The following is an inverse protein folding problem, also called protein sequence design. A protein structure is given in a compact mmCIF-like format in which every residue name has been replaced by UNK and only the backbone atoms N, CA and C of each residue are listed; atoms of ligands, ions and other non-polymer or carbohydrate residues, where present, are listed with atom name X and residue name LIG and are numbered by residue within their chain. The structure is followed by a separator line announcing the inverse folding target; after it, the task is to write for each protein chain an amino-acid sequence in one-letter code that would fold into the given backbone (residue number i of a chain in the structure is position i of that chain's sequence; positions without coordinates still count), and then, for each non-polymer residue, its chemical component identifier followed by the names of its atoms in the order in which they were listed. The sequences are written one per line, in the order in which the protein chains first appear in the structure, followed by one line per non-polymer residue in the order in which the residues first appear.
data_IF_139254004627
#
_entry.id   IF_139254004627
#
_cell.length_a   1.000
_cell.length_b   1.000
_cell.length_c   1.000
_cell.angle_alpha   90.00
_cell.angle_beta   90.00
_cell.angle_gamma   90.00
#
_symmetry.space_group_name_H-M   'P 1'
#
loop_
_entity.id
_entity.type
_entity.pdbx_description
1 polymer ?
#
# COMPACT_ATOMS: atom_id res chain seq x y z
N UNK A 1 5.47 45.21 -29.99
CA UNK A 1 4.16 44.65 -29.40
C UNK A 1 4.29 43.46 -29.66
N UNK A 2 4.87 41.71 -30.46
CA UNK A 2 4.38 40.75 -30.85
C UNK A 2 5.58 39.83 -30.27
N UNK A 3 7.23 40.60 -29.58
CA UNK A 3 7.58 39.83 -29.07
C UNK A 3 7.06 39.05 -27.61
N UNK A 4 6.69 40.17 -26.75
CA UNK A 4 6.23 39.65 -25.15
C UNK A 4 4.85 38.44 -25.75
N UNK A 5 4.27 38.41 -26.85
CA UNK A 5 3.46 37.46 -26.70
C UNK A 5 3.49 35.80 -27.45
N UNK A 6 4.88 35.79 -27.54
CA UNK A 6 5.32 34.53 -28.22
C UNK A 6 6.31 34.05 -26.77
N UNK A 7 6.98 35.27 -26.25
CA UNK A 7 7.07 34.65 -24.86
C UNK A 7 6.41 33.86 -23.61
N UNK A 8 5.05 34.66 -23.74
CA UNK A 8 4.14 33.78 -23.09
C UNK A 8 3.34 32.67 -23.45
N UNK A 9 3.36 32.45 -24.67
CA UNK A 9 3.17 30.98 -25.94
C UNK A 9 4.47 29.98 -24.73
N UNK A 10 5.66 30.10 -25.03
CA UNK A 10 6.55 29.34 -24.57
C UNK A 10 6.36 28.81 -23.08
N UNK A 11 5.53 29.79 -22.37
CA UNK A 11 5.56 29.65 -20.96
C UNK A 11 4.61 29.02 -20.92
N UNK A 12 3.80 29.29 -21.55
CA UNK A 12 2.56 28.29 -21.84
C UNK A 12 2.52 26.87 -22.11
N UNK A 13 3.28 26.55 -23.26
CA UNK A 13 3.72 25.58 -23.56
C UNK A 13 4.56 24.54 -22.37
N UNK A 14 6.01 24.91 -22.12
CA UNK A 14 6.51 24.34 -20.85
C UNK A 14 5.64 24.24 -19.60
N UNK A 15 5.19 24.97 -19.12
CA UNK A 15 3.82 24.75 -18.26
C UNK A 15 3.19 23.18 -18.33
N UNK A 16 2.68 23.47 -19.73
CA UNK A 16 1.74 21.64 -19.75
C UNK A 16 2.57 20.91 -20.25
N UNK A 17 3.93 20.68 -20.29
CA UNK A 17 4.83 19.62 -20.61
C UNK A 17 5.14 19.24 -18.94
N UNK A 18 4.65 19.92 -18.08
CA UNK A 18 5.41 19.01 -16.62
C UNK A 18 4.37 17.62 -16.46
N UNK A 19 5.02 16.29 -16.49
CA UNK A 19 4.22 15.34 -16.42
C UNK A 19 4.59 15.41 -14.91
N UNK A 20 3.10 15.43 -14.20
CA UNK A 20 3.37 14.95 -12.69
C UNK A 20 3.59 13.27 -12.58
N UNK A 21 4.84 12.91 -12.48
CA UNK A 21 5.27 12.06 -11.88
C UNK A 21 4.62 11.52 -10.72
N UNK A 22 3.09 10.68 -10.90
CA UNK A 22 2.66 10.20 -9.50
C UNK A 22 3.88 8.96 -9.14
N UNK A 23 4.23 9.07 -8.42
CA UNK A 23 5.03 8.05 -7.77
C UNK A 23 3.78 7.02 -7.33
N UNK A 24 3.27 6.06 -8.08
CA UNK A 24 2.57 4.50 -8.04
C UNK A 24 3.56 3.54 -7.82
N UNK A 25 3.99 3.92 -5.86
CA UNK A 25 4.96 3.32 -5.71
C UNK A 25 4.09 1.87 -5.48
N UNK A 26 4.47 0.69 -6.27
CA UNK A 26 3.85 -0.48 -5.84
C UNK A 26 3.97 -1.33 -4.82
N UNK A 27 3.41 -1.90 -4.05
CA UNK A 27 3.79 -2.28 -3.10
C UNK A 27 4.54 -3.65 -3.37
N UNK A 28 5.64 -4.03 -2.93
CA UNK A 28 6.40 -5.28 -3.20
C UNK A 28 5.20 -6.45 -2.45
N UNK A 29 5.60 -7.58 -2.93
CA UNK A 29 4.87 -9.13 -2.53
C UNK A 29 4.51 -8.90 -0.99
N UNK A 30 5.57 -9.04 -0.20
CA UNK A 30 5.61 -8.87 1.54
C UNK A 30 4.68 -7.72 2.29
N UNK A 31 4.68 -6.64 1.39
CA UNK A 31 4.04 -5.46 2.06
C UNK A 31 2.56 -5.66 1.42
N UNK A 32 2.13 -6.37 0.37
CA UNK A 32 1.03 -6.65 -0.15
C UNK A 32 0.09 -7.39 1.07
N UNK A 33 0.63 -8.78 1.08
CA UNK A 33 0.54 -10.16 2.35
C UNK A 33 0.06 -9.30 2.95
N UNK A 34 1.11 -8.52 3.99
CA UNK A 34 0.86 -8.04 5.57
C UNK A 34 -0.54 -6.55 5.38
N UNK A 35 -0.87 -6.21 4.15
CA UNK A 35 -2.07 -4.96 4.36
C UNK A 35 -3.14 -6.37 4.08
N UNK A 36 -2.73 -7.48 2.92
CA UNK A 36 -4.07 -8.73 3.09
C UNK A 36 -4.53 -9.02 4.52
N UNK A 37 -3.16 -9.78 4.92
CA UNK A 37 -3.36 -10.25 6.41
C UNK A 37 -4.11 -9.16 7.61
N UNK A 38 -4.04 -7.87 7.35
CA UNK A 38 -4.39 -6.85 8.61
C UNK A 38 -5.61 -6.15 7.78
N UNK A 39 -5.80 -6.81 6.50
CA UNK A 39 -7.41 -6.32 6.47
C UNK A 39 -8.18 -7.64 6.29
N UNK A 40 -8.01 -9.08 6.36
CA UNK A 40 -8.56 -10.17 6.92
C UNK A 40 -8.71 -10.34 8.08
N UNK A 41 -7.85 -10.16 9.47
CA UNK A 41 -7.70 -9.98 10.40
C UNK A 41 -8.98 -8.71 11.03
N UNK A 42 -8.38 -7.66 10.82
CA UNK A 42 -9.68 -6.65 10.91
C UNK A 42 -11.11 -6.64 10.61
N UNK A 43 -11.17 -7.43 9.46
CA UNK A 43 -12.55 -7.99 8.71
C UNK A 43 -13.32 -9.52 9.06
N UNK A 44 -12.42 -10.72 10.44
CA UNK A 44 -12.03 -11.39 10.54
C UNK A 44 -12.48 -12.43 10.18
N UNK A 45 -12.31 -12.78 8.86
CA UNK A 45 -12.46 -13.34 7.84
C UNK A 45 -11.51 -14.47 7.41
N UNK A 46 -11.47 -15.96 8.51
CA UNK A 46 -10.55 -16.20 8.85
C UNK A 46 -10.05 -17.34 7.23
N UNK A 47 -10.91 -17.88 6.09
CA UNK A 47 -10.54 -17.94 4.89
C UNK A 47 -9.40 -17.38 4.10
N UNK A 48 -10.04 -15.99 4.34
CA UNK A 48 -9.06 -15.09 3.34
C UNK A 48 -7.83 -14.83 4.41
N UNK A 49 -7.42 -14.66 5.24
CA UNK A 49 -6.63 -14.87 6.65
C UNK A 49 -5.51 -15.97 6.22
N UNK A 50 -6.22 -17.16 6.28
CA UNK A 50 -5.82 -18.63 6.22
C UNK A 50 -4.76 -18.20 4.95
N UNK A 51 -5.02 -18.05 3.96
CA UNK A 51 -4.81 -17.80 2.63
C UNK A 51 -3.73 -16.44 2.25
N UNK A 52 -3.99 -15.32 3.02
CA UNK A 52 -2.90 -14.41 2.83
C UNK A 52 -1.56 -14.57 3.69
N UNK A 53 -2.09 -15.48 4.87
CA UNK A 53 -0.32 -16.47 5.88
C UNK A 53 0.17 -17.06 4.91
N UNK A 54 -0.31 -17.94 4.38
CA UNK A 54 0.26 -18.75 3.23
C UNK A 54 1.18 -17.92 2.38
N UNK A 55 0.52 -17.05 1.46
CA UNK A 55 1.09 -16.67 0.47
C UNK A 55 2.03 -15.21 1.08
N UNK A 56 2.14 -15.05 2.28
CA UNK A 56 2.86 -14.07 3.00
C UNK A 56 4.13 -15.09 3.26
N UNK A 57 3.81 -16.10 3.80
CA UNK A 57 5.09 -17.26 3.98
C UNK A 57 6.20 -17.51 2.90
N UNK A 58 4.76 -18.09 1.71
CA UNK A 58 5.86 -17.89 0.49
C UNK A 58 6.89 -16.78 -0.46
N UNK A 59 6.04 -15.50 0.11
CA UNK A 59 6.67 -14.16 -0.29
C UNK A 59 7.43 -14.00 0.23
N UNK A 60 8.13 -14.47 1.77
CA UNK A 60 9.38 -14.25 2.55
C UNK A 60 8.87 -13.62 3.94
N UNK A 61 8.19 -12.93 3.98
CA UNK A 61 7.30 -13.20 5.57
C UNK A 61 7.81 -14.40 6.37
N UNK A 62 8.41 -13.71 7.54
CA UNK A 62 8.81 -14.66 8.44
C UNK A 62 7.75 -14.70 9.39
N UNK A 63 7.49 -16.37 10.14
CA UNK A 63 6.41 -16.23 11.23
C UNK A 63 6.21 -14.87 12.20
N UNK A 64 7.64 -14.72 12.45
CA UNK A 64 7.42 -13.53 13.68
C UNK A 64 6.68 -12.61 13.18
N UNK A 65 7.63 -11.85 11.94
CA UNK A 65 7.01 -10.98 11.15
C UNK A 65 5.52 -11.05 11.22
N UNK A 66 4.89 -12.28 10.94
CA UNK A 66 3.27 -12.03 11.29
C UNK A 66 3.05 -11.88 12.19
N UNK A 67 3.46 -12.86 13.52
CA UNK A 67 2.92 -12.85 14.82
C UNK A 67 3.17 -11.14 15.29
N UNK A 68 4.40 -10.32 14.76
CA UNK A 68 4.31 -8.93 15.39
C UNK A 68 3.14 -8.09 14.84
N UNK A 69 2.73 -8.51 13.58
CA UNK A 69 1.79 -7.51 12.62
C UNK A 69 -0.02 -7.85 13.70
N UNK A 70 -0.10 -9.22 13.80
CA UNK A 70 -1.29 -9.40 14.42
C UNK A 70 -1.10 -8.84 16.09
N UNK A 71 -0.06 -9.26 16.60
CA UNK A 71 -0.21 -8.74 18.06
C UNK A 71 -0.13 -6.87 17.96
N UNK A 72 0.31 -6.29 16.47
CA UNK A 72 -0.04 -4.57 16.48
C UNK A 72 -1.42 -4.48 16.14
N UNK A 73 -2.00 -5.60 15.33
CA UNK A 73 -3.46 -5.32 15.24
C UNK A 73 -4.42 -5.72 16.64
N UNK A 74 -3.79 -6.29 17.53
CA UNK A 74 -4.59 -6.34 18.65
C UNK A 74 -4.93 -4.63 19.25
N UNK A 75 -4.34 -3.91 19.61
CA UNK A 75 -4.49 -2.10 19.76
C UNK A 75 -5.34 -1.92 18.92
N UNK A 76 -6.07 -2.09 17.66
CA UNK A 76 -6.96 -1.49 16.31
C UNK A 76 -7.50 -2.44 16.21
N UNK A 77 -7.54 -3.80 16.57
CA UNK A 77 -8.72 -4.64 16.38
C UNK A 77 -9.35 -5.07 17.70
N UNK A 78 -8.72 -5.13 18.72
CA UNK A 78 -9.17 -5.58 19.63
C UNK A 78 -9.78 -7.33 20.06
N UNK A 79 -9.80 -7.87 21.43
CA UNK A 79 -10.25 -9.00 21.16
C UNK A 79 -11.96 -9.17 20.57
N UNK A 80 -12.29 -10.18 19.89
CA UNK A 80 -11.29 -11.45 19.95
C UNK A 80 -10.39 -11.02 18.43
N UNK A 81 -10.85 -10.33 17.51
CA UNK A 81 -10.55 -10.59 15.97
C UNK A 81 -9.31 -10.33 15.71
N UNK A 82 -8.32 -10.02 16.56
CA UNK A 82 -6.75 -10.28 16.26
C UNK A 82 -6.11 -11.19 16.55
N UNK A 83 -6.36 -12.24 18.01
CA UNK A 83 -5.98 -13.42 18.41
C UNK A 83 -6.63 -14.97 17.93
N UNK A 84 -7.96 -14.55 17.28
CA UNK A 84 -8.32 -15.81 16.86
C UNK A 84 -7.62 -16.31 15.28
#
# INVERSE_FOLDING_TARGET
MMLRKNTALILLLTAFSYQLDAQTEQLNPSEYCIAKIAAATAKGDLETLEAALHEGLDNGLTINKVKEELVHLYAYCGFPRSLM
#
